data_IF_047079254844
#
_entry.id   IF_047079254844
#
_cell.length_a   1.000
_cell.length_b   1.000
_cell.length_c   1.000
_cell.angle_alpha   90.00
_cell.angle_beta   90.00
_cell.angle_gamma   90.00
#
_symmetry.space_group_name_H-M   'P 1'
#
loop_
_entity.id
_entity.type
_entity.pdbx_description
1 polymer ?
#
# COMPACT_ATOMS: atom_id res chain seq x y z
N UNK A 1 -29.40 -16.20 36.83
CA UNK A 1 -28.59 -17.70 36.65
C UNK A 1 -28.22 -18.46 35.48
N UNK A 2 -27.49 -18.29 34.64
CA UNK A 2 -27.59 -19.61 32.93
C UNK A 2 -26.63 -20.50 33.75
N UNK A 3 -27.11 -21.75 32.69
CA UNK A 3 -26.92 -22.76 33.05
C UNK A 3 -26.17 -23.14 31.56
N UNK A 4 -24.73 -23.40 31.70
CA UNK A 4 -23.98 -23.59 30.91
C UNK A 4 -23.79 -24.89 30.72
N UNK A 5 -23.62 -26.01 29.29
CA UNK A 5 -23.31 -27.40 29.87
C UNK A 5 -21.94 -27.20 29.10
N UNK A 6 -20.72 -27.59 29.75
CA UNK A 6 -19.28 -27.91 29.15
C UNK A 6 -18.81 -29.15 29.13
N UNK A 7 -18.67 -29.70 27.65
CA UNK A 7 -18.11 -31.27 27.46
C UNK A 7 -19.01 -31.10 26.21
N UNK A 8 -18.56 -32.59 25.89
CA UNK A 8 -19.31 -33.19 24.92
C UNK A 8 -19.22 -34.72 25.21
N UNK A 9 -20.49 -35.41 24.62
CA UNK A 9 -21.15 -36.41 24.76
C UNK A 9 -21.38 -37.00 26.61
N UNK A 10 -20.66 -38.02 26.52
CA UNK A 10 -21.14 -38.72 28.11
C UNK A 10 -20.37 -37.96 29.56
N UNK A 11 -19.73 -37.31 28.84
CA UNK A 11 -18.76 -35.97 29.91
C UNK A 11 -19.49 -34.37 30.02
N UNK A 12 -20.31 -34.38 29.79
CA UNK A 12 -21.58 -33.26 29.74
C UNK A 12 -21.43 -32.80 31.00
N UNK A 13 -20.82 -32.07 31.46
CA UNK A 13 -21.46 -31.78 32.72
C UNK A 13 -22.11 -30.27 32.81
N UNK A 14 -22.84 -29.61 33.82
CA UNK A 14 -23.87 -28.79 33.61
C UNK A 14 -23.46 -27.96 34.61
N UNK A 15 -22.98 -26.36 34.15
CA UNK A 15 -22.27 -25.67 35.27
C UNK A 15 -23.03 -24.52 35.36
N UNK A 16 -23.43 -24.39 36.61
CA UNK A 16 -24.39 -23.10 37.39
C UNK A 16 -23.08 -21.63 36.69
N UNK A 17 -23.87 -20.30 35.95
CA UNK A 17 -22.85 -19.62 35.36
C UNK A 17 -23.60 -18.11 36.19
N UNK A 18 -23.27 -17.40 36.79
CA UNK A 18 -23.85 -16.07 37.30
C UNK A 18 -23.85 -15.40 36.16
N UNK A 19 -24.88 -14.45 36.12
CA UNK A 19 -25.10 -13.43 34.88
C UNK A 19 -23.86 -12.30 34.92
N UNK A 20 -23.21 -12.05 35.78
CA UNK A 20 -22.27 -11.13 35.83
C UNK A 20 -21.25 -11.50 35.51
N UNK A 21 -20.75 -13.11 34.92
CA UNK A 21 -19.50 -13.27 34.53
C UNK A 21 -19.61 -13.05 32.79
N UNK A 22 -21.09 -12.99 32.12
CA UNK A 22 -21.07 -12.50 30.31
C UNK A 22 -20.93 -11.31 30.67
N UNK A 23 -21.26 -10.66 31.62
CA UNK A 23 -21.16 -9.05 31.88
C UNK A 23 -19.27 -8.39 31.68
N UNK A 24 -18.71 -9.45 32.81
CA UNK A 24 -17.30 -9.44 32.64
C UNK A 24 -16.35 -9.84 31.23
N UNK A 25 -17.15 -11.05 30.64
CA UNK A 25 -16.48 -11.27 29.60
C UNK A 25 -16.45 -10.40 27.97
N UNK A 26 -17.73 -9.81 28.10
CA UNK A 26 -18.10 -8.89 27.61
C UNK A 26 -17.50 -7.45 27.60
N UNK A 27 -17.38 -7.23 28.86
CA UNK A 27 -16.28 -6.20 29.26
C UNK A 27 -14.53 -5.89 28.95
N UNK A 28 -14.23 -7.05 28.97
CA UNK A 28 -13.00 -7.97 28.77
C UNK A 28 -12.83 -7.95 27.55
N UNK A 29 -13.87 -8.20 26.35
CA UNK A 29 -13.86 -8.35 25.08
C UNK A 29 -13.78 -6.90 24.11
N UNK A 30 -14.09 -6.00 24.95
CA UNK A 30 -14.74 -4.37 24.45
C UNK A 30 -12.77 -4.02 25.07
N UNK A 31 -12.22 -4.21 26.35
CA UNK A 31 -11.40 -4.06 26.96
C UNK A 31 -10.01 -4.42 25.58
N UNK A 32 -10.25 -5.72 25.46
CA UNK A 32 -9.22 -6.15 24.28
C UNK A 32 -9.38 -5.50 22.75
N UNK A 33 -10.57 -5.46 22.46
CA UNK A 33 -10.60 -4.62 21.35
C UNK A 33 -10.49 -3.18 21.01
N UNK A 34 -10.36 -2.64 22.47
CA UNK A 34 -9.65 -1.02 22.10
C UNK A 34 -8.21 -1.00 22.57
N UNK A 35 -7.58 -1.99 22.74
CA UNK A 35 -6.31 -2.58 23.51
C UNK A 35 -5.48 -2.85 22.33
N UNK A 36 -5.91 -3.55 21.15
CA UNK A 36 -5.89 -4.10 19.92
C UNK A 36 -6.14 -2.61 18.71
N UNK A 37 -6.93 -2.17 19.08
CA UNK A 37 -7.46 -0.86 18.37
C UNK A 37 -5.57 0.30 18.61
N UNK A 38 -5.66 0.75 19.87
CA UNK A 38 -4.79 1.37 20.67
C UNK A 38 -3.21 0.86 19.75
N UNK A 39 -2.50 -0.21 20.26
CA UNK A 39 -1.58 -1.06 19.33
C UNK A 39 -1.70 -0.67 17.90
N UNK A 40 -2.40 -0.81 17.24
CA UNK A 40 -2.39 -1.00 15.39
C UNK A 40 -2.84 0.91 15.36
N UNK A 41 -2.88 1.89 16.07
CA UNK A 41 -3.18 3.03 15.98
C UNK A 41 -1.19 3.58 15.85
N UNK A 42 -0.70 3.01 17.27
CA UNK A 42 0.29 3.16 17.61
C UNK A 42 1.49 2.73 16.35
N UNK A 43 0.94 1.23 16.04
CA UNK A 43 1.93 1.00 14.34
C UNK A 43 1.72 1.45 13.73
N UNK A 44 0.57 2.14 13.31
CA UNK A 44 0.47 3.21 12.05
C UNK A 44 1.44 4.15 11.83
N UNK A 45 2.00 4.77 13.28
CA UNK A 45 2.80 5.73 13.38
C UNK A 45 4.27 5.38 12.78
N UNK A 46 4.48 4.55 13.12
CA UNK A 46 5.65 3.62 12.52
C UNK A 46 5.77 3.69 11.34
N UNK A 47 4.66 2.91 10.73
CA UNK A 47 4.85 2.43 9.33
C UNK A 47 4.53 3.36 8.45
N UNK A 48 3.81 4.38 8.38
CA UNK A 48 3.68 5.27 7.63
C UNK A 48 4.44 6.27 7.72
N UNK A 49 5.90 6.32 8.21
CA UNK A 49 6.74 7.18 7.99
C UNK A 49 8.17 6.20 7.24
N UNK A 50 7.84 5.00 7.90
CA UNK A 50 8.33 3.75 7.05
C UNK A 50 8.33 4.19 5.42
N UNK A 51 6.74 3.57 5.34
CA UNK A 51 6.50 3.85 3.91
C UNK A 51 6.61 4.46 3.23
N UNK A 52 6.57 6.04 3.91
CA UNK A 52 7.36 7.80 3.26
C UNK A 52 8.52 7.65 2.81
N UNK A 53 9.23 7.10 3.67
CA UNK A 53 10.80 6.87 3.14
C UNK A 53 11.10 6.58 2.39
N UNK A 54 10.56 4.89 2.45
CA UNK A 54 10.45 3.81 0.94
C UNK A 54 10.25 4.40 -0.08
N UNK A 55 8.87 5.25 -0.20
CA UNK A 55 8.39 5.25 -1.33
C UNK A 55 9.11 6.97 -1.64
N UNK A 56 9.99 7.42 -1.10
CA UNK A 56 10.70 8.42 -1.59
C UNK A 56 12.29 8.15 -1.74
N UNK A 57 12.65 7.05 -1.23
CA UNK A 57 13.65 6.03 -1.57
C UNK A 57 13.61 5.51 -3.06
N UNK A 58 12.46 4.64 -3.60
CA UNK A 58 12.21 4.28 -4.54
C UNK A 58 11.86 5.40 -5.87
N UNK A 59 11.57 5.95 -5.49
CA UNK A 59 11.04 7.57 -6.30
C UNK A 59 12.57 8.04 -6.77
N UNK A 60 13.63 7.83 -5.85
CA UNK A 60 14.56 8.86 -6.36
C UNK A 60 15.51 7.46 -7.04
N UNK A 61 15.03 6.11 -6.98
CA UNK A 61 15.63 5.34 -7.83
C UNK A 61 15.36 4.91 -8.94
N UNK A 62 14.22 5.40 -8.93
CA UNK A 62 13.31 4.74 -10.00
C UNK A 62 13.47 6.40 -10.98
N UNK A 63 13.89 7.35 -10.60
CA UNK A 63 14.80 8.24 -11.66
C UNK A 63 15.78 8.45 -12.55
N UNK A 64 17.10 7.55 -11.27
CA UNK A 64 17.92 7.09 -12.00
C UNK A 64 18.05 6.02 -13.18
N UNK A 65 17.07 4.95 -12.83
CA UNK A 65 16.66 4.05 -14.09
C UNK A 65 15.87 4.42 -15.33
N UNK A 66 15.42 6.08 -15.28
CA UNK A 66 14.95 6.06 -16.44
C UNK A 66 15.90 6.69 -17.36
N UNK A 67 16.85 6.29 -17.26
CA UNK A 67 17.94 6.11 -18.65
C UNK A 67 17.64 5.02 -19.12
N UNK A 68 17.58 3.98 -18.67
CA UNK A 68 17.95 2.81 -19.00
C UNK A 68 16.57 1.57 -19.13
N UNK A 69 15.31 2.27 -19.66
CA UNK A 69 14.35 2.07 -20.43
C UNK A 69 13.68 2.36 -21.83
N UNK A 70 14.23 2.45 -22.50
CA UNK A 70 13.57 2.93 -23.70
C UNK A 70 12.56 1.67 -24.34
N UNK A 71 11.34 2.10 -24.85
CA UNK A 71 10.65 1.06 -25.13
C UNK A 71 11.16 0.45 -26.47
N UNK A 72 11.73 -0.57 -26.42
CA UNK A 72 11.90 -1.48 -27.99
C UNK A 72 11.21 -1.48 -28.83
N UNK A 73 9.80 -0.31 -28.93
CA UNK A 73 9.07 -0.27 -29.71
C UNK A 73 8.77 0.71 -30.45
N UNK A 74 9.73 1.40 -30.96
CA UNK A 74 9.45 2.54 -32.02
C UNK A 74 9.92 1.70 -33.55
N UNK A 75 8.59 0.57 -33.99
CA UNK A 75 8.64 0.07 -35.21
C UNK A 75 7.94 1.84 -36.28
N UNK A 76 8.52 2.71 -36.75
CA UNK A 76 8.65 3.82 -37.77
C UNK A 76 9.95 5.07 -37.06
N UNK A 77 10.66 4.69 -37.07
CA UNK A 77 12.39 5.60 -37.55
C UNK A 77 12.59 5.36 -39.31
N UNK A 78 11.94 6.38 -39.84
CA UNK A 78 11.89 6.69 -41.34
C UNK A 78 13.31 7.10 -41.63
N UNK A 79 14.05 6.42 -42.64
CA UNK A 79 15.30 6.68 -42.76
C UNK A 79 15.60 8.12 -42.86
N UNK A 80 16.72 8.45 -42.05
CA UNK A 80 18.22 9.54 -42.57
C UNK A 80 18.09 10.59 -43.10
N UNK A 81 17.52 11.74 -42.56
CA UNK A 81 17.32 12.90 -43.54
C UNK A 81 18.85 13.63 -42.59
N UNK A 82 19.53 13.61 -43.54
CA UNK A 82 21.30 14.48 -42.85
C UNK A 82 20.96 15.62 -42.51
N UNK A 83 20.12 16.90 -43.20
CA UNK A 83 20.13 18.55 -43.48
C UNK A 83 19.32 18.91 -42.26
N UNK A 84 18.66 17.95 -40.67
CA UNK A 84 18.12 18.81 -39.77
C UNK A 84 19.18 18.19 -38.93
N UNK A 85 20.09 19.75 -38.35
CA UNK A 85 20.67 19.31 -37.12
C UNK A 85 19.88 20.73 -36.33
N UNK A 86 19.43 20.13 -35.25
CA UNK A 86 18.77 20.94 -34.02
C UNK A 86 19.17 21.98 -33.62
N UNK A 87 18.48 23.29 -33.92
CA UNK A 87 19.32 24.86 -33.06
C UNK A 87 19.48 25.59 -34.25
N UNK A 88 19.43 25.87 -35.37
CA UNK A 88 18.84 27.21 -36.44
C UNK A 88 17.97 26.89 -37.32
N UNK A 89 16.70 27.38 -36.50
CA UNK A 89 15.76 28.36 -37.80
C UNK A 89 16.13 29.48 -38.37
N UNK A 90 16.87 28.86 -39.78
CA UNK A 90 17.54 29.95 -40.64
C UNK A 90 16.08 29.65 -41.78
N UNK A 91 15.03 30.59 -41.89
CA UNK A 91 13.96 30.53 -42.90
C UNK A 91 14.72 31.16 -43.90
N UNK A 92 14.68 30.29 -44.61
CA UNK A 92 15.24 30.73 -46.05
C UNK A 92 14.45 31.20 -46.65
N UNK A 93 14.68 32.50 -47.32
CA UNK A 93 13.71 33.30 -47.79
C UNK A 93 13.83 33.09 -49.33
N UNK A 94 12.73 32.21 -49.81
CA UNK A 94 12.46 31.53 -51.35
C UNK A 94 12.00 33.09 -52.45
N UNK A 95 12.91 33.79 -52.55
CA UNK A 95 12.97 34.59 -53.67
C UNK A 95 13.95 34.84 -54.29
N UNK A 96 13.83 34.37 -55.40
CA UNK A 96 14.14 34.88 -56.91
C UNK A 96 13.89 33.61 -57.97
N UNK A 97 13.32 33.35 -58.78
CA UNK A 97 13.41 33.82 -60.09
C UNK A 97 14.61 33.71 -60.73
#
# INVERSE_FOLDING_TARGET
MIRVVVGRGRYSRQVRVPFWAFALAGAAVVLASLLVLAFIASLAIFIIPACLIGAGAAHWLGRSSKSAREPIFTRNRRPYDPNVIEGEYRVLDERRR
#
